data_IF_199522565757
#
_entry.id   IF_199522565757
#
_cell.length_a   1.000
_cell.length_b   1.000
_cell.length_c   1.000
_cell.angle_alpha   90.00
_cell.angle_beta   90.00
_cell.angle_gamma   90.00
#
_symmetry.space_group_name_H-M   'P 1'
#
loop_
_entity.id
_entity.type
_entity.pdbx_description
1 polymer ?
#
# COMPACT_ATOMS: atom_id res chain seq x y z
N UNK A 1 16.57 19.06 -5.12
CA UNK A 1 15.24 18.74 -4.70
C UNK A 1 14.51 17.71 -4.80
N UNK A 2 14.65 16.88 -3.51
CA UNK A 2 13.69 15.50 -4.17
C UNK A 2 12.76 15.73 -3.45
N UNK A 3 11.58 15.01 -3.74
CA UNK A 3 10.28 14.87 -3.09
C UNK A 3 9.45 13.75 -3.10
N UNK A 4 9.63 13.15 -1.93
CA UNK A 4 8.84 11.38 -2.27
C UNK A 4 7.45 11.64 -2.58
N UNK A 5 6.65 12.68 -2.89
CA UNK A 5 5.03 12.18 -2.71
C UNK A 5 4.80 11.71 -1.08
N UNK A 6 3.64 10.85 -1.15
CA UNK A 6 2.76 10.06 -0.39
C UNK A 6 3.56 8.58 -0.87
N UNK A 7 3.90 8.06 -0.12
CA UNK A 7 4.65 6.66 -0.28
C UNK A 7 4.57 5.50 0.48
N UNK A 8 4.62 4.22 0.30
CA UNK A 8 4.92 3.32 1.66
C UNK A 8 6.27 2.14 0.68
N UNK A 9 6.75 1.29 1.42
CA UNK A 9 7.80 0.18 0.65
C UNK A 9 6.64 -0.99 1.21
N UNK A 10 6.34 -1.36 -0.07
CA UNK A 10 4.96 -2.42 -0.20
C UNK A 10 6.22 -3.23 -1.46
N UNK A 11 6.14 -4.65 -0.94
CA UNK A 11 7.45 -5.81 -2.14
C UNK A 11 6.40 -6.37 -2.09
N UNK A 12 4.93 -6.54 -2.08
CA UNK A 12 3.97 -6.91 -2.79
C UNK A 12 2.60 -6.51 -2.82
N UNK A 13 2.55 -5.20 -3.91
CA UNK A 13 1.34 -4.32 -3.58
C UNK A 13 0.52 -5.16 -4.61
N UNK A 14 -0.86 -5.22 -4.01
CA UNK A 14 -1.84 -5.60 -4.76
C UNK A 14 -2.04 -5.17 -6.39
N UNK A 15 -1.93 -3.54 -6.18
CA UNK A 15 -2.15 -3.00 -7.39
C UNK A 15 -0.73 -2.15 -7.73
N UNK A 16 -0.16 -2.14 -9.16
CA UNK A 16 1.28 -1.48 -9.36
C UNK A 16 2.32 -2.16 -9.31
N UNK A 17 3.32 -1.25 -9.13
CA UNK A 17 5.08 -1.99 -8.83
C UNK A 17 5.31 -1.94 -7.69
N UNK A 18 6.17 -2.68 -7.14
CA UNK A 18 6.82 -2.55 -6.19
C UNK A 18 7.73 -1.14 -6.08
N UNK A 19 8.17 -0.96 -5.04
CA UNK A 19 9.22 0.73 -5.22
C UNK A 19 10.07 0.11 -6.05
N UNK A 20 11.00 1.02 -6.88
CA UNK A 20 12.26 0.83 -7.68
C UNK A 20 13.05 1.40 -6.86
N UNK A 21 13.85 0.16 -5.89
CA UNK A 21 14.80 0.66 -5.23
C UNK A 21 16.47 0.95 -6.11
N UNK A 22 16.01 0.38 -7.71
CA UNK A 22 17.78 1.27 -8.02
C UNK A 22 17.30 2.48 -8.29
N UNK A 23 16.54 2.63 -9.13
CA UNK A 23 15.79 4.41 -8.94
C UNK A 23 16.41 5.28 -8.07
N UNK A 24 15.58 4.53 -6.74
CA UNK A 24 16.27 5.09 -5.31
C UNK A 24 17.78 5.33 -5.12
N UNK A 25 18.55 4.15 -5.70
CA UNK A 25 20.06 4.02 -5.40
C UNK A 25 20.76 4.98 -6.27
N UNK A 26 20.52 5.35 -7.45
CA UNK A 26 20.35 6.17 -8.40
C UNK A 26 20.53 7.59 -8.01
N UNK A 27 19.52 7.96 -7.07
CA UNK A 27 19.52 8.90 -6.16
C UNK A 27 20.91 9.87 -5.68
N UNK A 28 21.63 8.55 -4.82
CA UNK A 28 22.70 9.01 -4.65
C UNK A 28 24.56 9.51 -5.70
N UNK A 29 23.52 9.23 -6.39
CA UNK A 29 24.68 10.13 -7.73
C UNK A 29 24.38 11.60 -8.19
N UNK A 30 22.71 11.98 -7.39
CA UNK A 30 22.24 13.45 -7.93
C UNK A 30 22.67 13.97 -6.72
N UNK A 31 23.60 15.23 -6.90
CA UNK A 31 23.82 16.12 -5.96
C UNK A 31 22.78 16.81 -5.00
N UNK A 32 21.63 15.97 -4.38
CA UNK A 32 19.71 16.59 -3.72
C UNK A 32 20.71 17.64 -2.73
N UNK A 33 20.63 18.49 -2.71
CA UNK A 33 20.68 19.60 -1.80
C UNK A 33 19.35 19.77 -0.85
N UNK A 34 18.36 19.02 -1.10
CA UNK A 34 17.08 18.94 0.28
C UNK A 34 15.69 17.48 -0.13
N UNK A 35 15.73 17.06 0.72
CA UNK A 35 14.92 16.14 0.95
C UNK A 35 13.48 16.53 1.18
N UNK A 36 12.19 16.66 0.55
CA UNK A 36 10.85 17.00 1.25
C UNK A 36 9.75 15.38 0.97
N UNK A 37 10.08 15.03 2.41
CA UNK A 37 8.98 13.81 2.62
C UNK A 37 7.96 14.16 3.58
N UNK A 38 6.99 12.26 3.09
CA UNK A 38 5.68 12.17 3.76
C UNK A 38 6.25 11.82 4.88
N UNK A 39 5.31 12.33 5.99
CA UNK A 39 5.29 11.86 7.43
C UNK A 39 4.67 11.66 8.08
N UNK A 40 3.65 11.15 7.44
CA UNK A 40 2.53 10.80 8.15
C UNK A 40 2.15 9.55 9.35
N UNK A 41 3.14 8.79 8.97
CA UNK A 41 3.11 7.85 9.97
C UNK A 41 4.51 7.69 10.72
N UNK A 42 5.08 8.71 11.07
CA UNK A 42 6.65 9.10 11.73
C UNK A 42 6.51 8.55 12.95
N UNK A 43 6.22 8.57 13.56
CA UNK A 43 5.83 7.97 14.97
C UNK A 43 4.90 6.25 15.18
N UNK A 44 4.62 5.45 14.10
CA UNK A 44 4.39 4.89 14.19
C UNK A 44 5.62 3.95 13.99
N UNK A 45 6.05 2.88 15.11
CA UNK A 45 7.25 2.57 15.11
C UNK A 45 6.65 0.54 14.18
N UNK A 46 7.70 0.14 13.88
CA UNK A 46 7.89 -1.38 13.10
C UNK A 46 7.46 -0.79 11.50
N UNK A 47 7.52 -2.05 10.63
CA UNK A 47 6.68 -1.73 9.20
C UNK A 47 5.21 -1.87 9.02
N UNK A 48 4.95 -1.23 7.93
CA UNK A 48 3.48 -1.21 7.80
C UNK A 48 3.28 -2.45 6.83
N UNK A 49 2.53 -3.42 7.36
CA UNK A 49 1.33 -4.36 6.29
C UNK A 49 1.41 -4.41 5.04
N UNK A 50 1.74 -5.53 4.28
CA UNK A 50 1.42 -5.34 2.83
C UNK A 50 -0.54 -4.96 2.66
N UNK A 51 -0.39 -4.61 1.41
CA UNK A 51 -1.93 -4.62 1.05
C UNK A 51 -2.57 -6.24 0.58
N UNK A 52 -1.32 -6.79 0.41
CA UNK A 52 -1.45 -8.40 0.18
C UNK A 52 -2.28 -8.94 1.69
N UNK A 53 -1.85 -8.75 2.91
CA UNK A 53 -1.99 -8.94 4.08
C UNK A 53 -3.68 -8.78 4.46
N UNK A 54 -4.36 -7.78 3.79
CA UNK A 54 -5.48 -6.91 4.01
C UNK A 54 -6.47 -8.08 3.13
N UNK A 55 -6.12 -8.50 1.71
CA UNK A 55 -6.18 -9.23 0.53
C UNK A 55 -6.73 -10.68 0.93
N UNK A 56 -5.87 -11.06 2.22
CA UNK A 56 -6.11 -12.53 2.68
C UNK A 56 -7.18 -12.11 4.22
N UNK A 57 -6.76 -11.15 4.45
CA UNK A 57 -7.83 -10.88 5.71
C UNK A 57 -9.21 -11.09 5.56
N UNK A 58 -9.49 -10.19 4.28
CA UNK A 58 -10.56 -10.17 3.24
C UNK A 58 -11.23 -11.31 3.11
N UNK A 59 -10.53 -12.11 2.36
CA UNK A 59 -11.04 -13.32 1.52
C UNK A 59 -11.34 -14.59 2.67
N UNK A 60 -10.66 -14.28 3.99
CA UNK A 60 -11.06 -15.31 5.50
C UNK A 60 -12.22 -14.83 5.81
N UNK A 61 -12.76 -13.05 5.98
CA UNK A 61 -14.05 -13.04 6.48
C UNK A 61 -14.85 -13.00 5.48
N UNK A 62 -14.68 -13.12 4.20
CA UNK A 62 -16.15 -13.11 2.85
C UNK A 62 -16.22 -15.30 3.29
N UNK A 63 -15.22 -15.92 3.00
CA UNK A 63 -15.18 -17.35 3.37
C UNK A 63 -16.23 -17.77 4.58
N UNK A 64 -15.92 -16.98 5.59
CA UNK A 64 -16.41 -17.21 7.31
C UNK A 64 -18.15 -16.57 6.74
N UNK A 65 -18.41 -16.11 5.99
CA UNK A 65 -20.13 -15.45 6.55
C UNK A 65 -20.58 -15.61 5.13
N UNK A 66 -20.12 -16.92 4.52
CA UNK A 66 -20.81 -17.29 2.65
C UNK A 66 -21.88 -17.40 3.12
N UNK A 67 -22.69 -16.99 2.20
CA UNK A 67 -24.32 -17.25 2.42
C UNK A 67 -25.21 -15.59 2.70
N UNK A 68 -24.40 -14.85 3.51
CA UNK A 68 -24.83 -13.26 4.01
C UNK A 68 -24.53 -12.67 3.07
N UNK A 69 -25.49 -11.08 3.16
CA UNK A 69 -24.83 -9.96 2.15
C UNK A 69 -24.13 -9.46 3.39
N UNK A 70 -23.10 -8.75 2.88
CA UNK A 70 -21.67 -8.06 2.76
C UNK A 70 -21.71 -6.79 2.62
N UNK A 71 -21.63 -6.16 3.60
CA UNK A 71 -21.63 -4.66 2.73
C UNK A 71 -19.77 -4.09 3.70
N UNK A 72 -19.40 -3.70 2.21
CA UNK A 72 -17.81 -3.04 3.00
C UNK A 72 -17.60 -1.94 2.36
N UNK A 73 -17.70 -1.21 3.11
CA UNK A 73 -16.72 0.43 2.50
C UNK A 73 -15.56 0.86 2.39
N UNK A 74 -15.10 1.57 1.68
CA UNK A 74 -13.23 2.07 1.60
C UNK A 74 -13.47 3.62 0.80
N UNK A 75 -12.58 3.90 1.13
CA UNK A 75 -12.48 5.43 -0.03
C UNK A 75 -12.49 4.93 -1.39
N UNK A 76 -12.91 5.84 -2.16
CA UNK A 76 -13.33 5.37 -3.62
C UNK A 76 -12.05 5.62 -4.42
N UNK A 77 -10.61 5.80 -4.03
CA UNK A 77 -9.31 6.52 -4.72
C UNK A 77 -8.60 5.35 -4.53
N UNK A 78 -9.23 4.24 -3.30
CA UNK A 78 -7.94 2.92 -3.47
C UNK A 78 -8.22 1.80 -4.24
N UNK A 79 -7.78 2.07 -5.60
CA UNK A 79 -8.29 0.98 -6.15
C UNK A 79 -7.62 -0.30 -5.51
N UNK A 80 -6.40 -0.18 -4.95
CA UNK A 80 -5.93 -1.90 -4.58
C UNK A 80 -7.12 -2.53 -3.50
N UNK A 81 -7.74 -1.42 -2.83
CA UNK A 81 -8.49 -1.78 -1.27
C UNK A 81 -9.81 -2.73 -2.37
N UNK A 82 -10.27 -1.84 -3.59
CA UNK A 82 -11.42 -2.07 -4.52
C UNK A 82 -10.83 -3.42 -4.89
N UNK A 83 -9.70 -3.55 -5.47
CA UNK A 83 -9.91 -4.80 -5.78
C UNK A 83 -9.51 -6.29 -4.67
N UNK A 84 -9.07 -6.23 -4.04
CA UNK A 84 -9.09 -7.12 -2.74
C UNK A 84 -10.46 -7.40 -2.78
N UNK A 85 -11.01 -6.72 -2.56
CA UNK A 85 -12.97 -7.11 -2.05
C UNK A 85 -13.33 -7.09 -2.67
N UNK A 86 -13.25 -6.93 -4.05
CA UNK A 86 -13.77 -7.95 -5.41
C UNK A 86 -13.04 -9.18 -5.88
N UNK A 87 -12.09 -9.59 -5.57
CA UNK A 87 -11.67 -10.88 -5.59
C UNK A 87 -11.80 -11.81 -4.53
N UNK A 88 -12.27 -11.57 -3.14
CA UNK A 88 -13.23 -11.81 -2.19
C UNK A 88 -14.19 -12.60 -2.14
N UNK A 89 -14.91 -11.77 -2.85
CA UNK A 89 -16.38 -11.63 -2.69
C UNK A 89 -17.25 -12.87 -3.59
#
# INVERSE_FOLDING_TARGET
MFHTGDWRFDEDPVVGKPVDYKALSALKKEKVLALVGDSTNVFVEGDIPSETRVKESLTELFAKYKGKRLIVTCFASNVGRIESIAEAA
#
